data_IF_283227835050
#
_entry.id   IF_283227835050
#
_cell.length_a   1.000
_cell.length_b   1.000
_cell.length_c   1.000
_cell.angle_alpha   90.00
_cell.angle_beta   90.00
_cell.angle_gamma   90.00
#
_symmetry.space_group_name_H-M   'P 1'
#
loop_
_entity.id
_entity.type
_entity.pdbx_description
1 polymer ?
#
# COMPACT_ATOMS: atom_id res chain seq x y z
N UNK A 1 -25.07 -11.34 7.19
CA UNK A 1 -24.22 -10.14 7.56
C UNK A 1 -23.65 -9.99 5.73
N UNK A 2 -23.90 -8.74 5.34
CA UNK A 2 -23.09 -8.37 3.98
C UNK A 2 -21.90 -8.89 4.02
N UNK A 3 -21.64 -9.82 2.67
CA UNK A 3 -19.86 -9.97 2.22
C UNK A 3 -19.74 -9.04 1.54
N UNK A 4 -18.37 -8.50 1.50
CA UNK A 4 -17.24 -8.06 1.05
C UNK A 4 -15.99 -8.41 0.08
N UNK A 5 -15.67 -7.63 -0.77
CA UNK A 5 -14.49 -8.27 -1.32
C UNK A 5 -13.00 -7.60 -1.24
N UNK A 6 -11.84 -8.03 -1.43
CA UNK A 6 -10.32 -7.28 -0.88
C UNK A 6 -9.83 -7.68 -2.23
N UNK A 7 -8.81 -6.17 -2.36
CA UNK A 7 -7.88 -6.04 -3.60
C UNK A 7 -6.54 -6.41 -2.32
N UNK A 8 -5.41 -6.71 -3.11
CA UNK A 8 -4.12 -6.60 -2.43
C UNK A 8 -3.13 -6.22 -3.30
N UNK A 9 -2.75 -5.18 -3.85
CA UNK A 9 -1.66 -4.71 -4.28
C UNK A 9 0.00 -4.96 -4.11
N UNK A 10 0.75 -5.88 -4.50
CA UNK A 10 2.07 -6.40 -3.82
C UNK A 10 1.62 -7.97 -3.17
N UNK A 11 0.96 -8.62 -3.43
CA UNK A 11 0.33 -9.47 -3.04
C UNK A 11 1.61 -11.02 -2.70
N UNK A 12 2.67 -10.56 -3.55
CA UNK A 12 3.83 -11.78 -3.01
C UNK A 12 4.88 -10.97 -2.06
N UNK A 13 5.00 -9.99 -1.48
CA UNK A 13 5.37 -9.32 -0.46
C UNK A 13 5.17 -9.98 1.04
N UNK A 14 6.14 -9.91 1.38
CA UNK A 14 6.00 -10.34 3.14
C UNK A 14 4.47 -9.57 3.67
N UNK A 15 4.38 -8.69 4.14
CA UNK A 15 2.79 -7.77 4.20
C UNK A 15 1.77 -8.28 3.07
N UNK A 16 2.13 -7.94 2.22
CA UNK A 16 1.23 -7.94 0.88
C UNK A 16 0.36 -9.77 1.20
N UNK A 17 1.46 -10.48 1.58
CA UNK A 17 0.51 -11.97 1.57
C UNK A 17 -0.17 -12.14 2.82
N UNK A 18 0.86 -11.61 3.45
CA UNK A 18 -0.44 -11.39 4.65
C UNK A 18 -1.63 -10.78 5.09
N UNK A 19 -1.84 -10.07 4.51
CA UNK A 19 -2.99 -8.94 4.21
C UNK A 19 -3.81 -9.83 2.90
N UNK A 20 -3.45 -10.69 2.03
CA UNK A 20 -4.39 -11.70 1.84
C UNK A 20 -4.56 -12.57 2.12
N UNK A 21 -3.91 -13.32 2.94
CA UNK A 21 -4.19 -14.60 3.78
C UNK A 21 -5.46 -14.28 5.02
N UNK A 22 -4.94 -12.63 5.21
CA UNK A 22 -6.23 -12.35 6.58
C UNK A 22 -7.43 -12.23 5.89
N UNK A 23 -7.84 -11.92 4.93
CA UNK A 23 -8.78 -11.80 3.62
C UNK A 23 -9.31 -13.06 3.49
N UNK A 24 -8.57 -13.67 2.79
CA UNK A 24 -8.91 -15.32 2.55
C UNK A 24 -9.71 -16.46 3.62
N UNK A 25 -9.15 -15.63 5.13
CA UNK A 25 -9.78 -16.31 6.35
C UNK A 25 -10.54 -15.85 6.88
N UNK A 26 -11.16 -14.30 6.23
CA UNK A 26 -12.58 -14.02 7.14
C UNK A 26 -13.70 -14.67 6.09
N UNK A 27 -14.73 -15.10 6.86
CA UNK A 27 -15.62 -15.75 6.72
C UNK A 27 -16.63 -14.75 5.89
N UNK A 28 -16.21 -13.63 6.02
CA UNK A 28 -16.91 -12.22 5.37
C UNK A 28 -16.67 -11.64 4.25
N UNK A 29 -15.57 -12.24 3.97
CA UNK A 29 -14.71 -11.71 2.71
C UNK A 29 -15.02 -13.15 1.45
N UNK A 30 -16.34 -12.18 0.61
CA UNK A 30 -16.52 -13.69 -0.59
C UNK A 30 -15.69 -13.63 -1.64
N UNK A 31 -14.82 -12.55 -1.72
CA UNK A 31 -13.26 -12.53 -2.88
C UNK A 31 -12.34 -11.82 -2.10
N UNK A 32 -10.89 -12.53 -2.17
CA UNK A 32 -9.63 -11.99 -2.02
C UNK A 32 -8.84 -11.64 -3.00
N UNK A 33 -8.67 -10.73 -3.75
CA UNK A 33 -7.94 -10.87 -4.71
C UNK A 33 -6.38 -10.46 -4.87
N UNK A 34 -5.48 -11.31 -4.81
CA UNK A 34 -3.84 -11.06 -4.74
C UNK A 34 -2.95 -10.15 -6.61
N UNK A 35 -2.94 -9.20 -6.53
CA UNK A 35 -1.92 -8.93 -7.86
C UNK A 35 -0.29 -8.54 -7.44
N UNK A 36 0.90 -9.11 -7.82
CA UNK A 36 2.14 -9.00 -8.02
C UNK A 36 2.50 -9.31 -9.00
N UNK A 37 4.13 -8.83 -9.33
CA UNK A 37 4.98 -8.72 -10.38
C UNK A 37 5.19 -10.27 -10.52
N UNK A 38 5.28 -10.68 -9.29
CA UNK A 38 5.99 -12.41 -9.68
C UNK A 38 4.97 -13.12 -9.19
N UNK A 39 4.78 -14.49 -9.92
CA UNK A 39 3.58 -15.36 -9.97
C UNK A 39 4.04 -16.45 -8.67
N UNK A 40 3.03 -16.30 -8.05
CA UNK A 40 3.52 -16.64 -6.40
C UNK A 40 1.86 -17.57 -6.33
N UNK A 41 1.59 -18.41 -4.84
CA UNK A 41 0.45 -19.26 -5.09
C UNK A 41 -0.84 -17.95 -4.32
N UNK A 42 -0.08 -16.68 -4.31
CA UNK A 42 -0.90 -15.36 -3.86
C UNK A 42 -1.53 -14.67 -4.79
N UNK A 43 -0.93 -14.68 -6.61
CA UNK A 43 -1.10 -13.75 -7.34
C UNK A 43 -2.19 -14.38 -8.19
N UNK A 44 -3.47 -13.62 -8.34
CA UNK A 44 -4.16 -13.60 -9.71
C UNK A 44 -4.07 -12.61 -10.58
N UNK A 45 -3.60 -12.08 -10.92
CA UNK A 45 -3.24 -10.85 -11.65
C UNK A 45 -1.33 -10.49 -11.41
N UNK A 46 -1.25 -10.89 -12.71
CA UNK A 46 0.34 -10.27 -12.43
C UNK A 46 0.47 -8.84 -12.94
N UNK A 47 1.50 -7.69 -13.03
CA UNK A 47 1.34 -6.63 -13.08
C UNK A 47 2.60 -6.04 -12.93
N UNK A 48 3.23 -5.31 -13.94
CA UNK A 48 4.50 -4.22 -13.45
C UNK A 48 3.94 -2.80 -13.41
N UNK A 49 5.01 -2.78 -11.88
CA UNK A 49 4.44 -0.96 -11.18
C UNK A 49 4.57 -0.44 -12.23
N UNK A 50 5.75 -0.05 -12.49
CA UNK A 50 6.91 0.26 -14.00
C UNK A 50 6.00 0.78 -15.39
N UNK A 51 5.09 -0.11 -15.30
CA UNK A 51 4.51 -0.41 -16.69
C UNK A 51 2.61 0.26 -16.84
N UNK A 52 2.50 1.22 -17.43
CA UNK A 52 0.76 1.88 -16.74
C UNK A 52 -0.31 0.95 -17.63
N UNK A 53 0.20 0.61 -18.46
CA UNK A 53 -0.53 -0.26 -19.62
C UNK A 53 -1.09 -1.25 -18.92
N UNK A 54 0.05 -2.40 -17.93
CA UNK A 54 0.16 -3.40 -17.49
C UNK A 54 -1.19 -3.34 -16.08
N UNK A 55 -1.17 -2.02 -15.59
CA UNK A 55 -2.34 -1.77 -14.36
C UNK A 55 -2.87 -1.96 -15.02
N UNK A 56 -3.33 -1.06 -16.14
CA UNK A 56 -5.27 -0.36 -16.60
C UNK A 56 -5.12 -1.93 -17.44
N UNK A 57 -4.97 -2.85 -17.63
CA UNK A 57 -5.25 -4.24 -18.32
C UNK A 57 -5.19 -4.91 -16.82
N UNK A 58 -4.98 -5.22 -16.02
CA UNK A 58 -5.49 -5.62 -14.26
C UNK A 58 -6.44 -5.08 -14.00
N UNK A 59 -6.78 -3.72 -13.92
CA UNK A 59 -7.77 -2.85 -13.50
C UNK A 59 -8.84 -3.31 -14.44
N UNK A 60 -8.86 -3.13 -15.69
CA UNK A 60 -9.93 -3.69 -16.61
C UNK A 60 -10.38 -5.10 -16.68
N UNK A 61 -9.39 -5.65 -15.97
CA UNK A 61 -9.93 -7.72 -16.15
C UNK A 61 -10.72 -7.86 -14.78
N UNK A 62 -10.95 -6.92 -13.97
CA UNK A 62 -11.48 -6.82 -12.39
C UNK A 62 -13.04 -6.31 -12.16
N UNK A 63 -12.92 -5.44 -13.77
CA UNK A 63 -14.04 -4.25 -14.36
C UNK A 63 -15.15 -5.12 -15.05
N UNK A 64 -14.55 -6.00 -15.69
CA UNK A 64 -15.20 -7.13 -16.58
C UNK A 64 -15.78 -8.38 -15.97
N UNK A 65 -17.49 -7.64 -16.01
CA UNK A 65 -18.44 -9.24 -15.86
C UNK A 65 -18.35 -10.48 -16.23
N UNK A 66 -18.13 -10.25 -17.53
CA UNK A 66 -18.06 -11.54 -18.04
C UNK A 66 -16.82 -12.35 -18.30
N UNK A 67 -15.63 -11.32 -16.97
CA UNK A 67 -14.61 -12.28 -16.97
C UNK A 67 -14.30 -13.01 -15.37
N UNK A 68 -13.08 -13.64 -15.55
CA UNK A 68 -13.00 -14.84 -14.53
C UNK A 68 -13.29 -14.40 -12.75
N UNK A 69 -13.47 -13.22 -12.59
CA UNK A 69 -13.79 -12.36 -11.61
C UNK A 69 -15.29 -11.38 -11.10
N UNK A 70 -15.90 -11.55 -12.50
CA UNK A 70 -17.00 -10.27 -12.79
C UNK A 70 -16.91 -9.14 -12.54
N UNK A 71 -17.89 -8.63 -11.85
CA UNK A 71 -17.77 -7.57 -11.73
C UNK A 71 -17.19 -7.18 -10.09
N UNK A 72 -16.08 -5.88 -10.03
CA UNK A 72 -15.57 -6.05 -8.50
C UNK A 72 -15.85 -4.94 -7.89
N UNK A 73 -16.27 -4.77 -6.69
CA UNK A 73 -15.87 -3.75 -5.76
C UNK A 73 -15.94 -4.14 -4.34
N UNK A 74 -14.45 -3.20 -4.33
CA UNK A 74 -14.13 -3.89 -2.94
C UNK A 74 -14.18 -2.62 -2.20
N UNK A 75 -13.82 -3.20 -1.05
CA UNK A 75 -14.78 -2.39 0.54
C UNK A 75 -13.22 -2.04 1.00
N UNK A 76 -11.96 -2.89 0.73
CA UNK A 76 -10.29 -2.91 0.86
C UNK A 76 -9.67 -2.89 -0.10
N UNK A 77 -8.80 -2.13 -0.48
CA UNK A 77 -7.61 -1.57 -1.60
C UNK A 77 -6.33 -1.41 -0.59
N UNK A 78 -5.23 -3.36 -0.66
CA UNK A 78 -4.22 -2.50 -0.06
C UNK A 78 -3.07 -2.42 -0.80
N UNK A 79 -2.75 -1.27 -1.35
CA UNK A 79 -1.40 -1.11 -1.64
C UNK A 79 -0.18 -1.41 -0.84
N UNK A 80 0.53 -2.72 -0.96
CA UNK A 80 1.32 -2.73 -0.17
C UNK A 80 2.76 -3.16 -1.33
N UNK A 81 2.93 -2.05 -2.14
CA UNK A 81 4.30 -1.81 -2.82
C UNK A 81 5.07 -1.60 -1.92
N UNK A 82 6.47 -1.36 -2.50
CA UNK A 82 7.45 -0.59 -2.40
C UNK A 82 8.94 -1.57 -1.93
N UNK A 83 10.03 -0.76 -2.15
CA UNK A 83 11.02 -1.31 -2.28
C UNK A 83 12.56 -0.52 -2.02
N UNK A 84 12.84 -0.61 -0.16
CA UNK A 84 13.86 0.19 0.15
C UNK A 84 15.07 0.28 -0.52
N UNK A 85 15.60 -1.23 -0.90
CA UNK A 85 16.66 -1.21 -1.86
C UNK A 85 15.86 -1.69 -3.07
N UNK A 86 16.69 -1.05 -4.33
CA UNK A 86 16.30 -1.32 -5.64
C UNK A 86 17.64 -1.12 -6.43
N UNK A 87 17.04 -2.29 -7.19
CA UNK A 87 18.61 -2.58 -8.07
C UNK A 87 20.00 -2.42 -7.40
N UNK A 88 19.83 -3.32 -6.40
CA UNK A 88 21.21 -4.03 -5.35
C UNK A 88 21.67 -2.42 -4.44
N UNK A 89 20.71 -1.08 -4.83
CA UNK A 89 21.43 -0.05 -4.15
C UNK A 89 20.48 0.16 -2.63
N UNK A 90 21.14 -0.07 -1.54
CA UNK A 90 20.27 0.66 -0.29
C UNK A 90 20.34 1.93 -0.25
N UNK A 91 19.53 2.36 0.81
CA UNK A 91 19.26 3.76 0.43
C UNK A 91 20.96 4.64 1.38
N UNK A 92 20.37 5.79 0.83
CA UNK A 92 21.39 6.56 1.25
C UNK A 92 21.35 7.46 2.56
N UNK A 93 23.16 7.19 3.30
CA UNK A 93 23.08 7.73 4.70
C UNK A 93 23.69 8.83 4.69
N UNK A 94 24.03 8.95 3.70
CA UNK A 94 25.04 10.95 3.77
C UNK A 94 24.60 11.24 2.37
N UNK A 95 24.75 13.07 2.40
CA UNK A 95 24.35 14.08 0.67
C UNK A 95 25.23 13.70 0.26
N UNK A 96 26.15 13.57 0.64
CA UNK A 96 27.53 13.37 -0.59
C UNK A 96 26.96 11.68 -1.31
N UNK A 97 26.63 11.00 -0.62
CA UNK A 97 26.01 9.81 -1.15
C UNK A 97 24.72 9.49 -2.29
N UNK A 98 24.14 10.73 -2.16
CA UNK A 98 23.42 11.25 -3.28
C UNK A 98 23.28 10.71 -4.81
N UNK A 99 22.85 10.31 -5.88
CA UNK A 99 22.39 9.68 -6.89
C UNK A 99 21.47 10.11 -7.62
N UNK A 100 21.57 11.00 -8.80
CA UNK A 100 20.41 11.37 -9.76
C UNK A 100 19.37 9.64 -9.93
N UNK A 101 20.22 9.03 -10.28
CA UNK A 101 19.67 7.60 -11.27
C UNK A 101 19.11 6.89 -10.00
N UNK A 102 19.28 6.68 -8.46
CA UNK A 102 19.01 6.30 -7.66
C UNK A 102 18.11 6.68 -7.12
N UNK A 103 17.78 8.41 -6.94
CA UNK A 103 16.69 9.50 -6.69
C UNK A 103 15.48 8.79 -7.31
N UNK A 104 15.30 8.71 -9.08
CA UNK A 104 14.60 8.26 -9.75
C UNK A 104 13.74 7.25 -9.61
N UNK A 105 14.57 6.22 -9.65
CA UNK A 105 14.20 4.80 -9.11
C UNK A 105 13.75 4.69 -7.34
N UNK A 106 14.12 5.69 -6.70
CA UNK A 106 13.24 5.46 -5.34
C UNK A 106 11.85 6.41 -5.85
N UNK A 107 11.60 6.90 -6.13
CA UNK A 107 10.58 8.54 -6.71
C UNK A 107 9.69 7.24 -7.79
N UNK A 108 10.02 6.25 -8.75
CA UNK A 108 9.58 5.33 -9.58
C UNK A 108 8.87 4.71 -9.04
N UNK A 109 9.57 3.50 -7.90
CA UNK A 109 8.86 2.52 -7.23
C UNK A 109 7.77 2.97 -5.80
N UNK A 110 8.68 4.03 -5.00
CA UNK A 110 7.98 4.28 -3.75
C UNK A 110 6.76 5.62 -4.17
N UNK A 111 6.58 6.06 -4.98
CA UNK A 111 6.35 7.69 -5.33
C UNK A 111 5.26 6.92 -6.93
N UNK A 112 5.79 7.43 -7.63
CA UNK A 112 4.97 7.64 -8.95
C UNK A 112 4.30 6.09 -9.46
N UNK A 113 4.56 4.69 -8.88
CA UNK A 113 4.37 3.31 -9.14
C UNK A 113 2.80 3.51 -8.58
N UNK A 114 3.04 3.97 -6.88
CA UNK A 114 1.72 3.89 -6.19
C UNK A 114 0.64 5.26 -6.98
N UNK A 115 0.73 5.82 -6.91
CA UNK A 115 0.40 7.04 -7.68
C UNK A 115 -0.66 6.36 -9.15
N UNK A 116 0.07 5.33 -10.09
CA UNK A 116 -0.48 4.70 -11.00
C UNK A 116 -1.22 3.92 -10.75
N UNK A 117 -0.91 3.03 -9.40
CA UNK A 117 -2.14 2.10 -8.77
C UNK A 117 -3.20 2.51 -8.20
N UNK A 118 -2.87 3.75 -7.38
CA UNK A 118 -4.44 4.67 -7.36
C UNK A 118 -5.02 5.39 -7.98
N UNK A 119 -4.69 5.55 -9.61
CA UNK A 119 -5.15 5.70 -10.51
C UNK A 119 -5.99 4.91 -11.20
N UNK A 120 -5.88 4.00 -11.44
CA UNK A 120 -6.14 2.53 -11.73
C UNK A 120 -7.42 1.55 -10.91
N UNK A 121 -6.82 1.83 -9.68
CA UNK A 121 -7.50 1.07 -8.89
C UNK A 121 -8.86 1.29 -7.78
N UNK A 122 -8.17 3.13 -7.41
CA UNK A 122 -9.33 3.72 -6.88
C UNK A 122 -11.06 3.87 -7.29
N UNK A 123 -11.25 3.81 -9.04
CA UNK A 123 -12.13 3.43 -9.30
C UNK A 123 -13.05 1.79 -9.06
N UNK A 124 -12.33 1.08 -8.18
CA UNK A 124 -13.00 0.00 -7.98
C UNK A 124 -13.67 -0.58 -6.45
N UNK A 125 -13.37 1.09 -5.78
CA UNK A 125 -13.38 1.23 -4.28
C UNK A 125 -14.68 0.95 -4.04
N UNK A 126 -15.80 0.49 -3.69
CA UNK A 126 -17.32 0.10 -3.22
C UNK A 126 -17.61 1.91 -2.56
N UNK A 127 -18.45 2.18 -3.58
CA UNK A 127 -19.00 3.70 -3.16
C UNK A 127 -19.90 3.97 -1.82
N UNK A 128 -20.51 2.89 -1.23
CA UNK A 128 -21.35 3.02 -0.18
C UNK A 128 -21.61 2.22 1.00
N UNK A 129 -20.49 2.41 1.27
CA UNK A 129 -20.03 2.21 2.46
C UNK A 129 -18.17 2.88 2.59
N UNK A 130 -18.18 2.59 3.93
CA UNK A 130 -17.01 3.17 4.46
C UNK A 130 -16.05 1.94 3.83
N UNK A 131 -15.73 2.14 2.56
CA UNK A 131 -14.93 1.80 2.02
C UNK A 131 -13.23 2.24 2.15
N UNK A 132 -11.96 1.57 2.29
CA UNK A 132 -10.86 1.89 2.38
C UNK A 132 -9.90 1.45 1.49
N UNK A 133 -9.25 3.06 0.63
CA UNK A 133 -7.97 2.56 -0.08
C UNK A 133 -6.64 3.13 0.99
N UNK A 134 -6.10 1.63 1.58
CA UNK A 134 -4.81 1.75 2.02
C UNK A 134 -3.54 1.83 1.49
N UNK A 135 -2.38 2.68 1.78
CA UNK A 135 -1.21 1.99 0.88
C UNK A 135 -0.27 1.87 2.18
N UNK A 136 0.73 1.05 2.31
CA UNK A 136 1.91 0.77 3.14
C UNK A 136 2.70 2.02 2.76
N UNK A 137 2.75 2.66 4.02
CA UNK A 137 3.92 4.12 3.88
C UNK A 137 4.82 3.59 4.74
N UNK A 138 5.66 4.92 5.57
CA UNK A 138 6.77 4.63 6.61
C UNK A 138 6.59 5.56 7.72
N UNK A 139 7.32 5.19 8.53
CA UNK A 139 7.51 6.58 9.46
C UNK A 139 8.25 7.84 9.16
N UNK A 140 9.25 7.00 8.47
CA UNK A 140 10.41 7.47 7.55
C UNK A 140 9.63 8.85 6.56
N UNK A 141 8.45 8.76 6.42
CA UNK A 141 7.87 9.70 5.23
C UNK A 141 7.48 10.59 5.73
N UNK A 142 6.86 10.71 7.25
CA UNK A 142 6.79 11.91 7.64
C UNK A 142 8.14 12.96 7.48
N UNK A 143 7.73 14.39 7.28
CA UNK A 143 8.69 15.54 7.37
C UNK A 143 8.88 15.73 8.74
N UNK A 144 7.66 15.89 9.53
CA UNK A 144 7.79 16.69 10.71
C UNK A 144 8.67 15.77 11.73
N UNK A 145 8.32 14.48 11.84
CA UNK A 145 8.78 13.17 12.48
C UNK A 145 10.92 12.95 12.49
N UNK A 146 10.77 13.85 11.48
CA UNK A 146 12.16 13.46 10.47
C UNK A 146 13.57 13.72 11.51
N UNK A 147 13.65 12.87 12.65
CA UNK A 147 14.94 13.56 13.48
C UNK A 147 15.94 12.94 13.24
N UNK A 148 16.01 11.78 12.77
CA UNK A 148 17.26 10.70 12.19
C UNK A 148 18.14 11.08 11.23
N UNK A 149 17.50 11.83 9.91
CA UNK A 149 18.20 12.10 8.90
C UNK A 149 18.70 10.48 8.25
N UNK A 150 19.49 10.87 6.87
CA UNK A 150 19.70 9.87 6.29
C UNK A 150 18.73 9.32 5.32
N UNK A 151 18.87 8.09 4.60
CA UNK A 151 17.80 7.37 3.81
C UNK A 151 17.04 8.48 2.51
N UNK A 152 17.71 9.50 2.03
CA UNK A 152 17.38 10.84 1.47
C UNK A 152 16.28 10.09 0.55
N UNK A 153 16.75 9.26 -0.85
CA UNK A 153 15.35 8.99 -1.49
C UNK A 153 14.18 8.23 -1.23
N UNK A 154 14.81 7.49 -0.58
CA UNK A 154 13.53 6.75 0.37
C UNK A 154 12.48 7.79 1.43
N UNK A 155 12.99 8.33 1.82
CA UNK A 155 12.47 9.53 2.69
C UNK A 155 11.17 10.21 1.69
N UNK A 156 11.83 11.00 0.89
CA UNK A 156 11.48 11.88 0.03
C UNK A 156 10.57 11.02 -0.66
N UNK A 157 10.75 9.71 -1.27
CA UNK A 157 9.52 8.92 -2.03
C UNK A 157 8.29 8.61 -1.20
N UNK A 158 8.41 8.34 0.06
CA UNK A 158 7.47 7.99 0.97
C UNK A 158 6.88 8.97 1.13
N UNK A 159 7.57 10.52 1.76
CA UNK A 159 6.41 11.79 1.77
C UNK A 159 6.30 12.11 0.21
N UNK A 160 6.64 11.68 -0.87
CA UNK A 160 5.82 12.29 -1.94
C UNK A 160 4.54 11.64 -2.14
N UNK A 161 4.18 10.32 -1.82
CA UNK A 161 3.28 9.01 -1.61
C UNK A 161 2.52 9.40 -0.87
N UNK A 162 2.45 9.92 0.37
CA UNK A 162 2.11 9.94 1.20
C UNK A 162 1.39 11.70 0.70
N UNK A 163 1.77 12.65 -0.01
CA UNK A 163 1.23 14.00 -0.70
C UNK A 163 0.13 13.70 -1.98
N UNK A 164 0.75 12.49 -2.69
CA UNK A 164 -0.36 11.83 -3.66
C UNK A 164 -1.47 11.60 -3.10
N UNK A 165 -1.41 10.36 -1.82
CA UNK A 165 -2.62 9.71 -1.21
C UNK A 165 -3.36 11.08 -0.22
N UNK A 166 -2.62 12.32 0.24
CA UNK A 166 -3.61 13.23 0.30
C UNK A 166 -4.02 14.19 -0.87
N UNK A 167 -3.83 14.17 -1.41
CA UNK A 167 -4.60 14.65 -2.74
C UNK A 167 -5.72 14.11 -3.25
N UNK A 168 -5.36 13.14 -3.67
CA UNK A 168 -6.25 12.07 -4.09
C UNK A 168 -7.80 11.63 -3.28
N UNK A 169 -7.30 11.93 -2.07
CA UNK A 169 -8.53 11.74 -1.36
C UNK A 169 -9.18 12.79 -0.82
N UNK A 170 -8.75 14.40 -1.15
CA UNK A 170 -9.47 15.31 -1.17
C UNK A 170 -10.53 15.32 -2.32
N UNK A 171 -9.54 15.09 -3.51
CA UNK A 171 -10.49 15.00 -5.26
C UNK A 171 -11.50 13.71 -5.02
N UNK A 172 -11.20 12.59 -4.05
CA UNK A 172 -12.11 11.65 -4.20
C UNK A 172 -13.55 12.30 -2.87
N UNK A 173 -13.12 12.82 -2.01
CA UNK A 173 -14.18 13.10 -1.44
C UNK A 173 -15.75 13.63 -1.97
N UNK A 174 -15.35 14.64 -2.96
CA UNK A 174 -16.09 15.63 -4.02
C UNK A 174 -17.01 14.68 -4.98
N UNK A 175 -17.26 13.07 -5.00
CA UNK A 175 -17.68 12.37 -5.75
C UNK A 175 -17.79 10.88 -4.53
N UNK A 176 -16.88 10.79 -3.85
CA UNK A 176 -17.05 9.08 -2.63
C UNK A 176 -17.01 9.60 -1.19
N UNK A 177 -17.43 10.31 -1.25
CA UNK A 177 -17.33 10.71 0.14
C UNK A 177 -17.18 10.01 1.35
N UNK A 178 -17.85 8.95 1.55
CA UNK A 178 -17.58 7.71 2.21
C UNK A 178 -16.30 6.59 2.29
N UNK A 179 -15.46 7.38 1.15
CA UNK A 179 -14.59 6.84 1.34
C UNK A 179 -13.21 7.72 2.79
N UNK A 180 -12.36 6.17 2.73
CA UNK A 180 -11.37 5.80 4.04
C UNK A 180 -10.09 6.32 3.03
N UNK A 181 -8.72 7.06 3.41
CA UNK A 181 -8.25 7.05 2.84
C UNK A 181 -6.93 7.06 3.88
N UNK A 182 -6.44 5.56 3.78
CA UNK A 182 -5.20 5.80 4.73
C UNK A 182 -3.53 5.55 4.24
N UNK A 183 -2.69 6.38 4.84
CA UNK A 183 -1.15 5.98 5.08
C UNK A 183 -0.68 5.29 6.38
N UNK A 184 0.24 3.75 5.97
CA UNK A 184 0.12 2.67 6.66
C UNK A 184 1.52 2.82 7.16
N UNK A 185 2.06 2.93 8.38
CA UNK A 185 3.08 2.22 9.12
C UNK A 185 3.11 0.81 9.46
N UNK A 186 3.26 -0.28 8.91
CA UNK A 186 3.25 -1.32 9.51
C UNK A 186 3.90 -2.21 10.68
N UNK A 187 5.08 -0.84 11.51
CA UNK A 187 6.14 -1.11 12.34
C UNK A 187 7.19 -2.18 11.39
N UNK A 188 8.48 -2.32 12.31
CA UNK A 188 9.38 -2.74 11.64
C UNK A 188 8.85 -4.72 11.55
N UNK A 189 8.92 -5.18 10.25
CA UNK A 189 7.89 -6.40 10.12
C UNK A 189 9.09 -7.18 9.32
N UNK A 190 9.42 -8.83 9.98
CA UNK A 190 10.02 -9.53 9.14
C UNK A 190 9.82 -9.47 7.76
N UNK A 191 10.89 -9.20 6.47
CA UNK A 191 10.72 -9.22 5.65
C UNK A 191 12.14 -8.86 4.89
N UNK A 192 12.18 -9.80 3.30
CA UNK A 192 13.69 -9.11 2.68
C UNK A 192 14.25 -7.89 2.90
N UNK A 193 12.59 -6.68 2.49
CA UNK A 193 13.24 -5.59 3.47
C UNK A 193 13.93 -5.05 4.59
N UNK A 194 13.41 -5.86 5.71
CA UNK A 194 13.94 -5.84 6.56
C UNK A 194 15.29 -6.08 7.67
N UNK A 195 15.63 -7.24 6.60
CA UNK A 195 16.47 -8.04 7.08
C UNK A 195 17.63 -7.85 7.35
N UNK A 196 18.25 -6.97 6.57
CA UNK A 196 19.73 -6.45 6.34
C UNK A 196 19.58 -5.60 7.79
N UNK A 197 18.56 -4.73 8.27
CA UNK A 197 18.93 -3.58 8.96
C UNK A 197 18.28 -4.21 10.44
N UNK A 198 17.47 -5.56 10.75
CA UNK A 198 16.96 -5.16 12.25
C UNK A 198 16.98 -6.88 12.31
N UNK A 199 17.66 -6.95 13.27
CA UNK A 199 17.38 -8.50 13.68
C UNK A 199 15.51 -9.30 13.62
N UNK A 200 15.50 -10.69 13.51
CA UNK A 200 14.36 -11.31 12.81
C UNK A 200 13.71 -10.80 14.85
N UNK A 201 13.98 -11.53 15.64
CA UNK A 201 13.87 -11.17 16.69
C UNK A 201 13.19 -9.48 17.36
N UNK A 202 13.61 -8.92 16.59
CA UNK A 202 13.17 -7.41 17.18
C UNK A 202 12.42 -7.16 16.21
N UNK A 203 11.89 -7.89 15.04
CA UNK A 203 10.67 -7.23 14.00
C UNK A 203 9.64 -7.99 14.19
N UNK A 204 8.52 -7.20 13.97
CA UNK A 204 7.00 -8.16 14.12
C UNK A 204 6.93 -9.72 12.87
N UNK A 205 5.99 -10.44 13.35
CA UNK A 205 5.79 -11.61 12.22
C UNK A 205 4.72 -10.37 11.21
N UNK A 206 4.73 -10.77 10.23
CA UNK A 206 3.54 -10.30 9.36
C UNK A 206 2.22 -10.41 9.55
N UNK A 207 1.88 -11.49 9.74
CA UNK A 207 0.39 -11.79 10.71
C UNK A 207 -0.15 -10.71 11.80
N UNK A 208 1.16 -10.76 12.75
CA UNK A 208 0.72 -9.58 13.95
C UNK A 208 0.28 -8.48 13.09
N UNK A 209 1.20 -7.49 12.73
CA UNK A 209 1.59 -6.59 11.84
C UNK A 209 0.08 -6.10 11.25
N UNK A 210 -0.06 -6.88 10.11
CA UNK A 210 -1.32 -7.24 9.56
C UNK A 210 -2.45 -7.27 10.21
N UNK A 211 -2.76 -7.62 11.64
CA UNK A 211 -4.00 -8.00 12.29
C UNK A 211 -4.32 -6.90 12.91
N UNK A 212 -2.91 -5.94 13.38
CA UNK A 212 -3.67 -4.47 14.12
C UNK A 212 -3.63 -3.43 13.08
N UNK A 213 -2.78 -3.63 11.81
CA UNK A 213 -3.48 -2.67 11.10
C UNK A 213 -4.58 -2.75 10.45
N UNK A 214 -4.96 -3.94 10.45
CA UNK A 214 -6.56 -4.12 10.25
C UNK A 214 -7.88 -3.80 11.44
N UNK A 215 -6.68 -3.83 12.33
CA UNK A 215 -7.99 -3.33 13.20
C UNK A 215 -7.88 -1.85 13.29
N UNK A 216 -6.61 -1.20 13.28
CA UNK A 216 -6.95 0.90 13.10
C UNK A 216 -7.52 0.57 11.98
N UNK A 217 -7.39 -0.01 10.36
CA UNK A 217 -8.15 0.46 9.77
C UNK A 217 -9.42 0.40 9.83
N UNK A 218 -10.22 -0.14 10.77
CA UNK A 218 -11.46 -0.98 10.92
C UNK A 218 -12.45 0.77 11.86
N UNK A 219 -11.45 1.53 12.38
CA UNK A 219 -11.65 2.16 13.04
C UNK A 219 -11.84 3.72 12.74
N UNK A 220 -11.10 3.84 11.40
CA UNK A 220 -10.90 4.91 10.72
C UNK A 220 -12.13 5.54 10.43
N UNK A 221 -12.58 6.85 10.21
CA UNK A 221 -13.73 6.99 9.48
C UNK A 221 -13.50 7.91 8.34
N UNK A 222 -14.13 8.20 7.31
CA UNK A 222 -14.49 9.06 6.13
C UNK A 222 -14.05 10.71 7.09
N UNK A 223 -12.86 10.83 6.47
CA UNK A 223 -12.51 12.94 6.77
C UNK A 223 -12.62 13.70 5.50
N UNK A 224 -12.51 13.05 4.70
CA UNK A 224 -12.35 13.91 3.48
C UNK A 224 -10.98 14.34 3.30
N UNK A 225 -9.90 13.84 3.96
CA UNK A 225 -8.28 13.36 4.10
C UNK A 225 -7.70 12.36 4.29
N UNK A 226 -6.57 12.19 3.67
CA UNK A 226 -6.16 10.89 4.45
C UNK A 226 -5.83 10.73 5.43
N UNK A 227 -5.46 9.70 6.23
CA UNK A 227 -4.95 9.33 7.64
C UNK A 227 -3.86 8.80 7.66
N UNK A 228 -2.49 9.49 8.52
CA UNK A 228 -1.73 8.82 8.55
C UNK A 228 -1.17 8.19 10.00
N UNK A 229 -1.50 6.48 9.70
CA UNK A 229 -1.36 5.77 11.37
C UNK A 229 -0.08 4.44 11.28
N UNK A 230 0.34 4.32 12.10
CA UNK A 230 0.89 3.18 12.84
C UNK A 230 0.00 2.12 12.50
N UNK A 231 0.79 1.06 13.29
CA UNK A 231 -0.20 -0.44 12.80
C UNK A 231 -1.10 -0.87 14.15
N UNK A 232 -0.10 0.25 15.18
CA UNK A 232 -1.40 0.24 16.07
C UNK A 232 -2.53 1.40 16.40
N UNK A 233 -2.46 2.42 15.16
CA UNK A 233 -3.35 2.85 15.07
C UNK A 233 -3.31 4.59 15.74
N UNK A 234 -1.94 4.91 15.97
CA UNK A 234 -1.37 6.05 16.56
C UNK A 234 -1.51 6.77 15.16
N UNK A 235 -1.41 8.50 15.36
CA UNK A 235 -1.39 9.01 14.47
C UNK A 235 0.08 9.21 14.21
N UNK A 236 0.33 9.62 13.17
CA UNK A 236 1.72 10.18 12.31
C UNK A 236 1.53 11.03 11.96
N UNK A 237 2.71 12.36 12.51
CA UNK A 237 2.83 13.71 11.74
C UNK A 237 2.73 13.84 10.23
N UNK A 238 2.54 14.49 9.08
CA UNK A 238 3.04 14.47 7.68
C UNK A 238 3.84 14.88 7.57
#
# INVERSE_FOLDING_TARGET
MRTYQALVLGASGAIGSAFLRHFENDSHCSLAVGLSRQKSSHTHLQFELENEESLAHCAAALCNPSGPYGLCEFKWIIDATGALTIDNLGPEKRLEALNSKQLLRQFEVNAVGPALLMKHFFPLLLLQENACYATLSARVGSIEDNYKGGWYGYRAAKAARNMLLQTAAIEAARKRPLSVFAALQPGTVQSNLSAKFVAAQDALRPEDSVSQMMNALTHLKPTGRAQFVDYAGCEIPW
#
